data_IF_423337940851
#
_entry.id   IF_423337940851
#
_cell.length_a   1.000
_cell.length_b   1.000
_cell.length_c   1.000
_cell.angle_alpha   90.00
_cell.angle_beta   90.00
_cell.angle_gamma   90.00
#
_symmetry.space_group_name_H-M   'P 1'
#
loop_
_entity.id
_entity.type
_entity.pdbx_description
1 polymer ?
#
# COMPACT_ATOMS: atom_id res chain seq x y z
N UNK A 1 3.40 -26.94 -15.37
CA UNK A 1 2.91 -26.69 -13.99
C UNK A 1 2.69 -25.76 -12.74
N UNK A 2 2.16 -24.85 -12.95
CA UNK A 2 2.94 -23.38 -11.93
C UNK A 2 2.46 -23.68 -10.71
N UNK A 3 3.16 -23.13 -9.76
CA UNK A 3 2.28 -22.57 -8.76
C UNK A 3 2.71 -20.91 -8.94
N UNK A 4 1.69 -19.78 -9.25
CA UNK A 4 1.69 -18.80 -9.00
C UNK A 4 1.43 -18.39 -7.15
N UNK A 5 2.56 -18.41 -6.93
CA UNK A 5 2.97 -18.43 -5.48
C UNK A 5 1.65 -17.12 -5.03
N UNK A 6 0.52 -17.02 -4.53
CA UNK A 6 -0.40 -16.15 -4.27
C UNK A 6 0.28 -16.44 -2.47
N UNK A 7 0.92 -15.73 -2.01
CA UNK A 7 1.83 -15.90 -0.94
C UNK A 7 0.46 -15.98 -0.16
N UNK A 8 -0.06 -16.87 0.66
CA UNK A 8 -0.41 -16.53 1.74
C UNK A 8 -0.17 -15.45 2.16
N UNK A 9 -1.09 -14.32 2.71
CA UNK A 9 -0.82 -12.97 3.11
C UNK A 9 -0.92 -13.84 5.06
N UNK A 10 -0.12 -14.43 5.24
CA UNK A 10 -0.11 -15.02 6.78
C UNK A 10 0.02 -13.35 7.71
N UNK A 11 -1.06 -13.14 8.09
CA UNK A 11 -1.21 -12.28 9.47
C UNK A 11 0.07 -12.02 10.41
N UNK A 12 1.37 -11.43 9.76
CA UNK A 12 2.28 -11.39 10.47
C UNK A 12 1.99 -9.85 11.69
N UNK A 13 2.26 -10.11 13.02
CA UNK A 13 2.45 -9.59 14.04
C UNK A 13 3.58 -7.97 13.33
N UNK A 14 3.16 -6.87 13.71
CA UNK A 14 4.41 -5.79 13.85
C UNK A 14 5.90 -6.00 15.01
N UNK A 15 6.69 -5.86 14.24
CA UNK A 15 8.14 -5.41 15.21
C UNK A 15 8.50 -4.46 15.19
N UNK A 16 7.90 -3.42 16.36
CA UNK A 16 7.82 -2.32 16.79
C UNK A 16 9.44 -1.73 17.66
N UNK A 17 9.89 -1.25 16.76
CA UNK A 17 11.08 -0.41 17.61
C UNK A 17 10.60 0.91 18.06
N UNK A 18 11.55 1.39 19.39
CA UNK A 18 11.06 2.63 19.53
C UNK A 18 12.44 3.92 18.85
N UNK A 19 11.94 4.63 18.21
CA UNK A 19 12.84 5.93 18.10
C UNK A 19 12.21 6.95 17.53
N UNK A 20 13.47 7.88 17.95
CA UNK A 20 12.92 9.66 17.70
C UNK A 20 12.73 10.17 16.70
N UNK A 21 11.71 10.78 16.06
CA UNK A 21 11.41 10.88 14.39
C UNK A 21 12.10 11.94 14.26
N UNK A 22 12.97 12.29 13.35
CA UNK A 22 13.60 13.15 12.88
C UNK A 22 13.36 13.76 11.70
N UNK A 23 12.44 13.60 10.67
CA UNK A 23 11.14 13.76 10.01
C UNK A 23 9.71 13.47 10.10
N UNK A 24 9.14 14.91 10.41
CA UNK A 24 7.37 14.28 10.87
C UNK A 24 6.93 13.31 9.65
N UNK A 25 6.49 12.30 9.99
CA UNK A 25 5.49 11.42 9.23
C UNK A 25 4.30 11.46 9.92
N UNK A 26 3.32 10.79 8.87
CA UNK A 26 1.79 10.34 9.88
C UNK A 26 1.79 9.03 10.41
N UNK A 27 0.93 9.22 11.76
CA UNK A 27 0.39 7.87 12.26
C UNK A 27 -0.20 6.98 11.18
N UNK A 28 0.19 5.42 11.14
CA UNK A 28 -1.18 5.23 10.66
C UNK A 28 -2.27 4.62 11.29
N UNK A 29 -2.15 4.64 12.56
CA UNK A 29 -3.86 4.32 13.40
C UNK A 29 -4.50 5.80 13.28
N UNK A 30 -3.93 6.84 13.92
CA UNK A 30 -4.51 7.85 14.20
C UNK A 30 -4.59 8.92 12.84
N UNK A 31 -3.75 9.00 12.03
CA UNK A 31 -3.67 9.16 10.42
C UNK A 31 -2.89 11.19 10.95
N UNK A 32 -3.20 11.35 12.09
CA UNK A 32 -1.95 12.38 12.78
C UNK A 32 -0.70 12.37 12.54
N UNK A 33 -0.20 13.70 12.32
CA UNK A 33 1.16 13.76 11.92
C UNK A 33 2.11 13.97 13.66
N UNK A 34 3.04 12.75 13.20
CA UNK A 34 4.23 12.87 14.53
C UNK A 34 5.19 13.85 14.84
N UNK A 35 5.37 14.50 15.52
CA UNK A 35 6.27 15.98 15.41
C UNK A 35 7.90 15.60 15.35
N UNK A 36 8.72 16.12 15.07
CA UNK A 36 9.93 16.24 15.61
C UNK A 36 10.36 15.85 16.53
N UNK A 37 11.36 15.19 16.46
CA UNK A 37 11.98 15.07 18.14
C UNK A 37 10.91 13.89 18.95
N UNK A 38 9.88 13.75 18.89
CA UNK A 38 8.82 12.73 19.52
C UNK A 38 9.25 11.33 19.78
N UNK A 39 9.06 11.00 20.07
CA UNK A 39 9.14 9.49 20.30
C UNK A 39 8.30 8.40 19.56
N UNK A 40 8.37 7.49 19.24
CA UNK A 40 7.10 6.70 17.88
C UNK A 40 7.72 5.42 18.04
N UNK A 41 6.93 4.53 17.55
CA UNK A 41 6.91 3.18 17.27
C UNK A 41 7.09 3.02 15.87
N UNK A 42 8.48 2.65 15.16
CA UNK A 42 8.33 2.34 13.92
C UNK A 42 8.55 0.39 13.61
N UNK A 43 7.84 -0.33 13.02
CA UNK A 43 7.85 -1.52 12.59
C UNK A 43 9.21 -1.40 11.62
N UNK A 44 10.07 -2.65 12.13
CA UNK A 44 11.17 -3.00 11.50
C UNK A 44 11.21 -3.84 9.89
N UNK A 45 9.80 -4.35 9.77
CA UNK A 45 9.60 -5.20 8.64
C UNK A 45 8.49 -4.91 8.04
N UNK A 46 7.42 -3.43 8.04
CA UNK A 46 7.07 -2.73 7.81
C UNK A 46 7.46 -1.36 7.57
N UNK A 47 6.69 -0.49 7.16
CA UNK A 47 7.26 1.24 7.19
C UNK A 47 6.30 1.85 8.51
N UNK A 48 5.57 0.81 9.16
CA UNK A 48 4.39 1.43 9.42
C UNK A 48 4.58 2.12 11.05
N UNK A 49 4.49 3.02 10.77
CA UNK A 49 4.43 4.38 12.79
C UNK A 49 3.64 4.88 12.80
N UNK A 50 3.33 4.88 13.73
CA UNK A 50 3.01 5.23 15.40
C UNK A 50 3.16 5.74 16.55
N UNK A 51 2.09 6.47 17.07
CA UNK A 51 2.74 7.35 18.11
C UNK A 51 2.74 5.99 19.27
N UNK A 52 3.35 6.43 20.25
CA UNK A 52 3.27 5.70 21.78
C UNK A 52 2.35 5.25 21.98
N UNK A 53 1.26 5.80 22.32
CA UNK A 53 -0.17 5.56 22.89
C UNK A 53 -0.91 5.00 21.23
N UNK A 54 -0.81 4.38 20.37
CA UNK A 54 -1.44 4.04 19.19
C UNK A 54 -0.98 2.98 19.12
N UNK A 55 0.76 2.04 19.79
CA UNK A 55 0.41 0.97 19.43
C UNK A 55 -0.09 0.34 19.52
N UNK A 56 -0.91 0.09 20.68
CA UNK A 56 -1.96 -1.20 21.30
C UNK A 56 -3.51 -1.09 20.53
N UNK A 57 -3.84 -0.11 19.92
CA UNK A 57 -4.37 -0.29 18.62
C UNK A 57 -4.26 -0.06 16.85
N UNK A 58 -2.89 -0.76 17.14
CA UNK A 58 -2.44 -0.91 15.88
C UNK A 58 -2.55 -2.30 14.97
N UNK A 59 -4.30 -2.47 14.64
CA UNK A 59 -4.77 -4.07 14.36
C UNK A 59 -4.45 -4.07 12.91
N UNK A 60 -3.44 -3.46 12.28
CA UNK A 60 -3.50 -3.26 11.04
C UNK A 60 -2.29 -4.71 10.84
N UNK A 61 -2.58 -5.50 10.06
CA UNK A 61 -1.47 -6.98 9.51
C UNK A 61 0.04 -5.75 9.07
N UNK A 62 1.34 -7.17 9.75
CA UNK A 62 2.30 -6.39 8.66
C UNK A 62 2.47 -6.94 7.73
N UNK A 63 2.35 -5.74 6.82
CA UNK A 63 2.84 -6.36 5.39
C UNK A 63 3.79 -5.76 4.81
N UNK A 64 4.80 -6.06 4.14
CA UNK A 64 6.12 -5.82 3.92
C UNK A 64 5.61 -4.96 3.01
N UNK A 65 5.91 -3.52 3.03
CA UNK A 65 5.48 -2.23 2.31
C UNK A 65 6.20 -1.83 0.89
N UNK A 66 5.33 -2.63 -0.06
CA UNK A 66 5.61 -2.66 -1.29
C UNK A 66 5.39 -1.42 -1.44
N UNK A 67 6.60 -0.40 -1.51
CA UNK A 67 6.44 0.83 -1.98
C UNK A 67 5.99 1.34 -2.89
N UNK A 68 4.56 1.55 -3.20
CA UNK A 68 4.08 1.95 -4.52
C UNK A 68 4.79 3.12 -4.96
N UNK A 69 5.44 3.31 -5.98
CA UNK A 69 6.16 4.20 -5.88
C UNK A 69 5.43 5.76 -6.30
N UNK A 70 4.92 6.62 -5.63
CA UNK A 70 3.98 7.26 -5.16
C UNK A 70 4.39 8.40 -6.50
N UNK A 71 5.15 8.30 -7.15
CA UNK A 71 5.54 9.16 -8.31
C UNK A 71 6.79 8.27 -9.24
N UNK A 72 6.80 8.16 -10.34
CA UNK A 72 7.34 7.47 -11.86
C UNK A 72 7.32 7.20 -12.76
N UNK A 73 7.88 6.79 -13.65
CA UNK A 73 7.59 6.35 -14.78
C UNK A 73 6.56 5.12 -15.23
N UNK A 74 5.82 4.73 -15.83
CA UNK A 74 4.81 3.67 -15.68
C UNK A 74 5.49 2.14 -15.75
N UNK A 75 6.57 2.16 -16.58
CA UNK A 75 7.16 1.10 -16.02
C UNK A 75 7.79 0.62 -15.03
N UNK A 76 7.76 1.31 -13.63
CA UNK A 76 7.82 1.05 -12.54
C UNK A 76 6.85 0.00 -11.74
N UNK A 77 5.62 0.20 -12.62
CA UNK A 77 3.90 -0.61 -12.17
C UNK A 77 4.09 -1.61 -13.22
N UNK A 78 4.59 -2.03 -13.76
CA UNK A 78 4.94 -3.31 -14.99
C UNK A 78 5.09 -4.15 -14.34
N UNK A 79 4.93 -5.78 -14.72
CA UNK A 79 5.96 -6.96 -14.40
C UNK A 79 7.26 -6.60 -14.62
N UNK A 80 8.57 -7.27 -14.11
CA UNK A 80 9.63 -6.76 -14.31
C UNK A 80 10.24 -8.50 -15.56
N UNK A 81 9.22 -9.38 -15.07
CA UNK A 81 9.42 -10.27 -16.55
C UNK A 81 8.88 -10.22 -17.98
N UNK A 82 10.20 -10.29 -18.59
CA UNK A 82 10.22 -10.61 -20.21
C UNK A 82 9.17 -10.67 -20.47
N UNK A 83 8.94 -12.14 -20.41
CA UNK A 83 7.82 -13.08 -20.65
C UNK A 83 6.10 -12.34 -20.13
N UNK A 84 6.13 -11.26 -20.01
CA UNK A 84 4.81 -10.97 -19.43
C UNK A 84 4.28 -9.84 -20.17
N UNK A 85 2.96 -9.57 -20.16
CA UNK A 85 2.71 -7.94 -20.17
C UNK A 85 2.99 -7.26 -19.79
N UNK A 86 3.63 -6.11 -20.41
CA UNK A 86 4.41 -4.51 -19.73
C UNK A 86 2.54 -4.09 -19.85
N UNK A 87 2.06 -4.32 -19.32
CA UNK A 87 1.00 -3.60 -18.37
C UNK A 87 0.78 -3.54 -16.95
N UNK A 88 0.39 -2.58 -16.49
CA UNK A 88 0.03 -2.31 -15.12
C UNK A 88 -0.79 -2.83 -14.13
N UNK A 89 -0.94 -3.76 -13.54
CA UNK A 89 -2.23 -4.48 -13.06
C UNK A 89 -3.24 -3.79 -12.65
N UNK A 90 -3.13 -2.60 -12.30
CA UNK A 90 -4.44 -1.82 -12.33
C UNK A 90 -4.80 -1.34 -13.21
N UNK A 91 -4.22 -1.01 -14.38
CA UNK A 91 -5.03 -0.58 -15.59
C UNK A 91 -5.94 -2.12 -15.95
N UNK A 92 -5.03 -3.40 -16.02
CA UNK A 92 -5.81 -4.66 -16.67
C UNK A 92 -7.01 -5.06 -15.66
N UNK A 93 -7.47 -4.51 -14.11
CA UNK A 93 -8.29 -4.81 -13.39
C UNK A 93 -9.39 -3.31 -12.90
N UNK A 94 -8.82 -2.36 -13.62
CA UNK A 94 -9.87 -1.35 -13.90
C UNK A 94 -10.51 -1.52 -15.13
N UNK A 95 -9.74 -1.59 -16.12
CA UNK A 95 -10.40 -2.14 -17.42
C UNK A 95 -11.60 -2.85 -17.46
N UNK A 96 -11.13 -4.22 -16.77
CA UNK A 96 -12.14 -5.43 -16.66
C UNK A 96 -13.22 -5.32 -15.79
N UNK A 97 -13.54 -3.93 -14.94
CA UNK A 97 -14.26 -3.61 -13.81
C UNK A 97 -15.90 -3.10 -14.80
N UNK A 98 -15.11 -2.14 -15.78
CA UNK A 98 -15.75 -1.06 -16.70
C UNK A 98 -16.27 -1.88 -17.74
N UNK A 99 -15.79 -3.00 -17.86
CA UNK A 99 -16.29 -3.91 -19.00
C UNK A 99 -17.22 -4.79 -18.60
N UNK A 100 -17.37 -4.92 -17.53
CA UNK A 100 -18.19 -5.93 -16.66
C UNK A 100 -19.32 -5.24 -16.18
N UNK A 101 -19.06 -3.73 -15.74
CA UNK A 101 -20.61 -2.97 -15.10
C UNK A 101 -20.69 -2.01 -15.98
N UNK A 102 -19.48 -1.22 -15.94
CA UNK A 102 -19.27 0.55 -16.87
C UNK A 102 -20.14 0.65 -18.31
N UNK A 103 -20.06 -0.16 -19.42
CA UNK A 103 -20.09 -0.29 -20.69
C UNK A 103 -21.76 -0.23 -21.14
N UNK A 104 -22.92 -0.41 -20.19
CA UNK A 104 -24.05 0.19 -19.89
C UNK A 104 -24.85 1.57 -19.47
N UNK A 105 -23.52 2.15 -18.84
CA UNK A 105 -24.17 3.58 -18.44
C UNK A 105 -23.56 4.49 -19.36
N UNK A 106 -24.33 5.94 -19.41
CA UNK A 106 -23.84 7.01 -20.32
C UNK A 106 -23.38 8.20 -19.29
N UNK A 107 -22.25 7.91 -20.13
CA UNK A 107 -21.36 9.05 -19.77
C UNK A 107 -19.91 8.80 -18.70
N UNK A 108 -19.71 6.99 -18.83
CA UNK A 108 -18.72 6.49 -18.12
C UNK A 108 -17.25 6.74 -17.77
N UNK A 109 -16.91 7.89 -18.72
CA UNK A 109 -15.63 8.61 -18.56
C UNK A 109 -15.47 10.44 -18.36
N UNK A 110 -16.74 10.69 -18.41
CA UNK A 110 -17.38 12.18 -18.57
C UNK A 110 -17.76 12.53 -17.27
N UNK A 111 -18.47 11.71 -16.65
CA UNK A 111 -19.38 11.96 -15.65
C UNK A 111 -18.90 12.05 -13.92
N UNK A 112 -18.18 12.83 -13.52
CA UNK A 112 -17.67 12.59 -11.55
C UNK A 112 -19.16 12.99 -10.51
N UNK A 113 -19.46 11.45 -10.78
CA UNK A 113 -20.48 11.33 -9.44
C UNK A 113 -20.11 10.83 -8.53
#
# INVERSE_FOLDING_TARGET
>A
SSPSSIGTLRARAHNFISRNILIPETCCVCLKRIHFGKLAYRCQSCSALCHTGCKENCSTLCLPNVKTPNRGAVSKFTPREQNQLQVPALLVHCIKEIEQRGLQEVGIYRLNV
#
